data_IF_499980337561
#
_entry.id   IF_499980337561
#
_cell.length_a   1.000
_cell.length_b   1.000
_cell.length_c   1.000
_cell.angle_alpha   90.00
_cell.angle_beta   90.00
_cell.angle_gamma   90.00
#
_symmetry.space_group_name_H-M   'P 1'
#
loop_
_entity.id
_entity.type
_entity.pdbx_description
1 polymer ?
#
# COMPACT_ATOMS: atom_id res chain seq x y z
N UNK A 1 -9.76 11.54 10.72
CA UNK A 1 -9.07 11.80 9.78
C UNK A 1 -8.60 10.65 9.27
N UNK A 2 -8.26 10.55 7.63
CA UNK A 2 -7.70 9.26 7.13
C UNK A 2 -6.39 9.35 6.94
N UNK A 3 -5.33 8.47 6.36
CA UNK A 3 -3.99 8.48 6.05
C UNK A 3 -3.54 7.22 5.41
N UNK A 4 -2.71 7.17 4.20
CA UNK A 4 -2.23 6.21 3.93
C UNK A 4 -0.45 6.43 4.48
N UNK A 5 -0.36 5.01 5.20
CA UNK A 5 0.66 4.66 5.92
C UNK A 5 1.47 3.42 5.01
N UNK A 6 2.34 4.03 4.17
CA UNK A 6 3.88 3.19 3.73
C UNK A 6 5.22 2.63 4.60
N UNK A 7 4.89 1.24 4.42
CA UNK A 7 5.58 0.41 5.38
C UNK A 7 7.06 -0.15 4.57
N UNK A 8 8.43 0.24 4.93
CA UNK A 8 9.35 -0.44 4.23
C UNK A 8 9.81 -0.80 3.43
N UNK A 9 9.26 0.30 2.41
CA UNK A 9 9.78 0.02 0.96
C UNK A 9 11.34 0.74 0.72
N UNK A 10 12.20 -0.11 0.97
CA UNK A 10 13.36 0.24 0.82
C UNK A 10 13.86 -0.79 -0.42
N UNK A 11 15.04 -0.05 -0.76
CA UNK A 11 15.91 -0.80 -1.75
C UNK A 11 16.61 -2.41 -1.35
N UNK A 12 16.35 -2.33 -0.33
CA UNK A 12 17.50 -4.33 0.30
C UNK A 12 15.83 -4.84 0.28
N UNK A 13 14.67 -4.35 0.45
CA UNK A 13 13.89 -5.29 0.64
C UNK A 13 12.92 -5.88 -0.56
N UNK A 14 13.10 -4.58 -1.74
CA UNK A 14 12.16 -4.79 -2.97
C UNK A 14 12.71 -6.08 -3.93
N UNK A 15 14.20 -6.56 -3.56
CA UNK A 15 14.60 -7.37 -4.67
C UNK A 15 13.86 -9.04 -3.86
N UNK A 16 12.80 -9.19 -2.89
CA UNK A 16 12.35 -10.06 -2.22
C UNK A 16 10.70 -10.69 -2.88
N UNK A 17 10.89 -9.26 -3.74
CA UNK A 17 8.91 -9.13 -4.36
C UNK A 17 9.19 -8.87 -5.79
N UNK A 18 7.63 -9.05 -6.15
CA UNK A 18 7.62 -8.79 -7.36
C UNK A 18 7.81 -7.87 -7.93
N UNK A 19 8.32 -6.93 -9.40
CA UNK A 19 9.05 -6.02 -9.74
C UNK A 19 7.95 -4.89 -10.01
N UNK A 20 6.27 -5.64 -10.08
CA UNK A 20 5.53 -4.76 -10.22
C UNK A 20 4.87 -4.46 -9.14
N UNK A 21 5.41 -4.20 -8.00
CA UNK A 21 4.58 -4.04 -6.32
C UNK A 21 4.95 -2.63 -6.47
N UNK A 22 6.46 -1.99 -6.52
CA UNK A 22 7.02 -0.57 -6.57
C UNK A 22 5.99 0.24 -7.09
N UNK A 23 6.01 -0.30 -8.61
CA UNK A 23 4.68 0.22 -9.60
C UNK A 23 3.62 0.69 -8.61
N UNK A 24 2.88 -0.40 -8.34
CA UNK A 24 1.57 -0.55 -7.48
C UNK A 24 1.50 0.67 -6.58
N UNK A 25 2.58 0.34 -5.11
CA UNK A 25 2.68 1.63 -4.31
C UNK A 25 2.64 2.83 -4.73
N UNK A 26 3.95 3.32 -5.58
CA UNK A 26 3.55 4.58 -6.44
C UNK A 26 2.03 5.01 -6.97
N UNK A 27 1.48 4.20 -7.38
CA UNK A 27 0.14 4.96 -8.16
C UNK A 27 -0.50 4.50 -6.94
N UNK A 28 -0.86 4.14 -6.20
CA UNK A 28 -1.65 4.07 -4.44
C UNK A 28 -1.19 5.20 -4.23
N UNK A 29 0.10 5.49 -3.84
CA UNK A 29 0.59 6.93 -3.34
C UNK A 29 -0.01 8.15 -3.87
N UNK A 30 -0.57 7.92 -5.45
CA UNK A 30 -0.45 9.32 -5.92
C UNK A 30 -1.65 9.30 -6.25
N UNK A 31 -2.92 7.84 -5.98
CA UNK A 31 -4.46 8.33 -5.41
C UNK A 31 -4.24 8.62 -4.65
N UNK A 32 -4.13 8.37 -3.38
CA UNK A 32 -4.25 9.02 -1.80
C UNK A 32 -3.81 10.75 -2.01
N UNK A 33 -2.51 11.04 -2.60
CA UNK A 33 -2.06 12.34 -2.44
C UNK A 33 -3.09 13.21 -3.70
N UNK A 34 -3.70 13.27 -4.53
CA UNK A 34 -4.90 13.53 -5.45
C UNK A 34 -6.13 13.40 -4.79
N UNK A 35 -6.11 12.63 -3.72
CA UNK A 35 -7.45 12.91 -2.91
C UNK A 35 -7.74 13.79 -1.49
N UNK A 36 -6.18 14.07 -1.77
CA UNK A 36 -5.75 15.09 -0.61
C UNK A 36 -5.86 14.19 0.85
N UNK A 37 -5.36 13.35 1.03
CA UNK A 37 -5.40 11.91 2.15
C UNK A 37 -3.81 11.78 1.84
N UNK A 38 -3.57 12.92 4.18
CA UNK A 38 -1.98 12.38 4.46
C UNK A 38 -1.03 10.88 4.02
N UNK A 39 0.00 10.87 3.55
CA UNK A 39 0.87 10.25 3.15
C UNK A 39 1.92 10.12 4.23
N UNK A 40 1.90 8.98 5.15
CA UNK A 40 2.95 9.22 6.05
C UNK A 40 3.80 7.42 5.57
N UNK A 41 4.95 7.89 5.72
CA UNK A 41 6.04 6.85 5.54
C UNK A 41 7.22 6.19 6.83
N UNK A 42 6.93 5.12 6.78
CA UNK A 42 8.11 4.40 8.24
C UNK A 42 9.24 3.55 7.60
N UNK A 43 10.19 4.05 7.26
CA UNK A 43 11.24 3.02 7.06
C UNK A 43 12.02 2.41 8.51
N UNK A 44 12.69 1.19 8.02
CA UNK A 44 13.28 0.03 9.34
C UNK A 44 14.72 0.53 8.83
N UNK A 45 15.57 0.75 10.11
CA UNK A 45 16.65 1.03 10.29
C UNK A 45 17.76 0.24 10.82
N UNK A 46 17.51 -0.63 11.52
CA UNK A 46 17.91 -1.71 12.03
C UNK A 46 18.19 -1.43 13.54
N UNK A 47 18.40 -3.10 14.42
CA UNK A 47 18.36 -2.83 15.41
C UNK A 47 20.18 -2.41 16.03
N UNK A 48 21.23 -2.19 14.96
CA UNK A 48 22.33 -2.43 14.92
C UNK A 48 22.78 -0.45 14.36
N UNK A 49 22.11 0.21 13.57
CA UNK A 49 22.13 1.10 13.11
C UNK A 49 21.62 1.47 11.86
N UNK A 50 21.31 2.81 11.26
CA UNK A 50 21.42 3.51 9.62
C UNK A 50 22.02 3.24 8.81
N UNK A 51 22.04 2.89 7.81
CA UNK A 51 23.18 2.66 7.11
C UNK A 51 22.91 3.01 5.17
N UNK A 52 23.20 3.16 4.60
CA UNK A 52 22.78 3.56 3.14
C UNK A 52 21.74 2.49 2.63
N UNK A 53 21.93 1.43 2.90
CA UNK A 53 21.20 -0.06 2.62
C UNK A 53 19.49 0.14 2.98
N UNK A 54 19.47 1.01 4.26
CA UNK A 54 17.89 1.28 5.10
C UNK A 54 17.47 2.54 3.89
N UNK A 55 18.10 3.17 3.12
CA UNK A 55 17.17 3.77 2.71
C UNK A 55 16.06 3.78 1.78
N UNK A 56 14.88 4.70 1.69
CA UNK A 56 13.65 4.42 0.79
C UNK A 56 13.70 4.17 -0.57
N UNK A 57 13.33 3.15 -1.02
CA UNK A 57 13.66 2.62 -2.95
C UNK A 57 13.91 3.95 -3.30
N UNK A 58 14.79 4.30 -4.15
CA UNK A 58 15.02 5.21 -4.68
C UNK A 58 14.14 5.96 -5.90
N UNK A 59 13.18 5.16 -6.29
CA UNK A 59 11.77 5.00 -7.50
C UNK A 59 10.38 5.46 -6.52
N UNK A 60 10.70 5.21 -4.84
CA UNK A 60 9.44 5.73 -4.34
C UNK A 60 9.15 6.86 -4.57
N UNK A 61 7.45 7.08 -4.71
CA UNK A 61 7.11 8.27 -4.82
C UNK A 61 7.10 8.65 -3.07
N UNK A 62 7.58 10.03 -2.98
CA UNK A 62 7.57 10.54 -1.43
C UNK A 62 6.69 12.06 -1.99
N UNK A 63 5.59 12.13 -1.46
CA UNK A 63 4.42 13.19 -1.29
C UNK A 63 4.74 14.18 -0.39
N UNK A 64 5.39 13.51 0.52
CA UNK A 64 5.41 14.39 2.38
C UNK A 64 6.60 14.02 2.58
N UNK A 65 6.39 15.25 3.85
CA UNK A 65 7.70 14.94 5.13
C UNK A 65 7.51 14.26 6.00
N UNK A 66 6.50 13.61 6.02
CA UNK A 66 6.16 12.65 7.30
C UNK A 66 6.55 11.22 7.16
N UNK A 67 8.19 11.54 7.37
CA UNK A 67 9.00 10.14 7.16
C UNK A 67 8.75 10.01 8.49
N UNK A 68 8.91 8.78 9.20
CA UNK A 68 9.42 8.17 10.42
C UNK A 68 10.26 6.93 10.15
N UNK A 69 11.17 6.99 11.65
CA UNK A 69 12.24 5.50 11.63
C UNK A 69 11.85 4.26 12.67
N UNK A 70 11.87 3.54 12.51
CA UNK A 70 11.51 2.23 13.43
C UNK A 70 12.59 1.43 13.28
N UNK A 71 13.27 0.64 14.60
CA UNK A 71 13.68 -0.39 15.10
C UNK A 71 13.25 -1.98 15.29
N UNK A 72 12.13 -1.91 15.08
CA UNK A 72 11.51 -2.95 15.91
C UNK A 72 10.22 -2.83 14.49
N UNK A 73 9.52 -4.35 14.90
CA UNK A 73 8.53 -4.22 13.33
C UNK A 73 7.49 -3.46 12.87
N UNK A 74 7.07 -2.71 14.38
CA UNK A 74 6.09 -2.36 14.63
C UNK A 74 6.24 -0.28 14.35
N UNK A 75 5.45 0.39 13.61
CA UNK A 75 5.63 1.30 13.47
C UNK A 75 5.29 2.15 14.41
N UNK A 76 4.21 1.39 15.26
CA UNK A 76 4.16 2.48 16.93
C UNK A 76 4.85 2.03 17.68
N UNK A 77 6.41 1.56 17.65
CA UNK A 77 7.47 1.90 18.73
C UNK A 77 8.06 3.56 18.00
N UNK A 78 7.38 4.41 16.94
CA UNK A 78 8.31 5.36 16.65
C UNK A 78 7.03 6.26 17.72
N UNK A 79 8.02 6.95 19.04
CA UNK A 79 6.77 8.29 19.77
C UNK A 79 6.33 8.99 19.24
N UNK A 80 7.24 9.85 18.19
CA UNK A 80 7.23 10.64 17.12
C UNK A 80 5.83 10.50 16.20
N UNK A 81 5.82 9.58 15.67
CA UNK A 81 4.89 9.23 14.71
C UNK A 81 3.68 9.00 15.58
N UNK A 82 3.92 8.13 16.31
CA UNK A 82 2.30 8.16 17.25
C UNK A 82 1.65 9.22 17.99
N UNK A 83 2.88 10.51 18.07
CA UNK A 83 2.44 11.91 18.20
C UNK A 83 1.86 12.57 17.42
N UNK A 84 2.10 12.17 16.29
CA UNK A 84 1.53 12.98 14.95
C UNK A 84 0.33 12.45 14.42
N UNK A 85 -0.13 11.39 14.98
CA UNK A 85 -1.20 10.73 14.72
C UNK A 85 -2.35 11.59 15.50
N UNK A 86 -1.94 11.73 16.78
CA UNK A 86 -2.54 11.98 17.57
C UNK A 86 -2.82 13.77 17.59
N UNK A 87 -1.62 14.72 17.21
CA UNK A 87 -1.70 15.94 16.57
C UNK A 87 -3.04 15.87 15.72
N UNK A 88 -2.62 14.96 14.58
CA UNK A 88 -3.44 15.23 13.27
C UNK A 88 -5.06 14.65 13.45
N UNK A 89 -5.46 14.30 14.81
CA UNK A 89 -6.95 13.77 14.89
C UNK A 89 -7.18 12.24 14.19
N UNK A 90 -5.80 11.77 13.29
CA UNK A 90 -5.79 10.49 12.58
C UNK A 90 -6.71 9.68 13.56
N UNK A 91 -7.82 8.87 12.37
CA UNK A 91 -8.76 8.12 12.75
C UNK A 91 -8.82 6.92 12.13
N UNK A 92 -8.26 6.45 11.20
CA UNK A 92 -8.45 5.40 10.07
C UNK A 92 -6.85 5.72 9.31
N UNK A 93 -6.42 4.28 9.58
CA UNK A 93 -5.08 3.76 8.75
C UNK A 93 -5.25 3.22 7.67
N UNK A 94 -5.41 3.41 6.55
CA UNK A 94 -4.61 2.24 4.99
C UNK A 94 -3.47 2.25 5.04
N UNK A 95 -3.13 0.87 5.31
CA UNK A 95 -1.64 0.17 5.50
C UNK A 95 -0.99 -0.39 4.19
N UNK A 96 -0.06 -0.12 3.60
CA UNK A 96 0.63 -0.56 2.43
C UNK A 96 2.57 -1.11 2.35
N UNK A 97 2.82 -1.84 1.97
CA UNK A 97 4.25 -1.95 1.61
C UNK A 97 4.50 -3.10 2.13
N UNK A 98 5.46 -3.88 2.87
CA UNK A 98 6.46 -5.19 3.54
C UNK A 98 6.80 -5.21 4.48
N UNK A 99 6.87 -5.88 5.06
CA UNK A 99 7.05 -7.11 4.85
C UNK A 99 5.35 -7.96 5.71
N UNK A 100 4.54 -8.15 4.30
CA UNK A 100 3.37 -8.67 5.44
C UNK A 100 3.32 -9.47 6.65
N UNK A 101 4.21 -10.53 6.83
CA UNK A 101 4.08 -11.16 7.65
C UNK A 101 4.63 -10.52 9.06
N UNK A 102 5.56 -9.70 8.94
CA UNK A 102 6.19 -8.96 9.99
C UNK A 102 6.10 -7.37 10.39
N UNK A 103 6.22 -6.38 9.00
CA UNK A 103 6.32 -5.00 9.89
C UNK A 103 4.91 -4.50 9.97
N UNK A 104 4.18 -5.11 8.74
CA UNK A 104 3.01 -5.16 8.17
C UNK A 104 1.88 -5.72 9.36
N UNK A 105 2.12 -6.63 9.81
CA UNK A 105 1.21 -7.65 10.39
C UNK A 105 1.15 -7.12 11.77
N UNK A 106 2.41 -6.14 12.26
CA UNK A 106 2.73 -6.07 13.94
C UNK A 106 1.82 -4.74 14.09
N UNK A 107 2.34 -3.75 12.65
CA UNK A 107 1.94 -2.13 12.71
C UNK A 107 0.24 -2.44 12.55
N UNK A 108 -0.13 -3.39 11.69
CA UNK A 108 -1.76 -3.70 11.16
C UNK A 108 -2.53 -3.86 13.00
N UNK A 109 -2.01 -4.68 14.00
CA UNK A 109 -2.32 -5.21 15.02
C UNK A 109 -2.40 -4.19 16.29
N UNK A 110 -1.18 -3.09 15.95
CA UNK A 110 -0.63 -2.24 17.26
C UNK A 110 -1.92 -1.16 17.33
N UNK A 111 -1.82 -1.17 15.89
CA UNK A 111 -2.91 0.05 15.16
C UNK A 111 -4.47 -0.25 15.62
N UNK A 112 -4.93 -1.62 15.37
CA UNK A 112 -6.10 -1.93 15.46
C UNK A 112 -6.45 -1.96 17.44
N UNK A 113 -5.43 -2.43 18.04
CA UNK A 113 -5.38 -2.83 19.60
C UNK A 113 -5.12 -1.37 20.09
N UNK A 114 -4.38 -0.35 19.36
CA UNK A 114 -5.17 1.51 19.66
C UNK A 114 -6.31 1.96 19.62
N UNK A 115 -6.96 1.30 18.73
CA UNK A 115 -8.34 1.71 18.41
C UNK A 115 -8.35 2.47 17.09
N UNK A 116 -7.28 2.58 16.21
CA UNK A 116 -7.68 2.82 14.62
C UNK A 116 -8.39 2.32 14.04
N UNK A 117 -9.33 2.13 13.16
CA UNK A 117 -10.03 1.84 12.14
C UNK A 117 -8.79 1.24 10.84
N UNK A 118 -8.19 0.20 10.86
CA UNK A 118 -7.51 -0.19 9.67
C UNK A 118 -7.80 -1.04 8.89
N UNK A 119 -7.03 -1.14 7.44
CA UNK A 119 -7.86 -0.85 6.48
C UNK A 119 -6.01 -1.41 5.81
N UNK A 120 -5.91 -2.98 5.66
CA UNK A 120 -4.56 -3.06 5.05
C UNK A 120 -5.31 -3.52 3.37
N UNK A 121 -4.24 -3.07 2.40
CA UNK A 121 -4.54 -3.25 1.07
C UNK A 121 -3.38 -4.14 0.36
N UNK A 122 -4.15 -5.44 -0.16
CA UNK A 122 -3.92 -6.54 -0.24
C UNK A 122 -2.89 -6.49 -1.81
N UNK A 123 -3.36 -5.28 -2.25
CA UNK A 123 -2.78 -4.34 -3.88
C UNK A 123 -1.14 -4.07 -3.75
N UNK A 124 -0.83 -3.69 -2.51
CA UNK A 124 0.12 -2.63 -2.61
C UNK A 124 0.92 -3.44 -1.08
N UNK A 125 0.80 -4.79 -1.29
CA UNK A 125 0.99 -5.33 0.13
C UNK A 125 1.52 -6.49 -0.11
N UNK A 126 3.01 -7.67 -0.07
CA UNK A 126 3.54 -8.35 -0.17
C UNK A 126 3.97 -8.96 0.83
N UNK A 127 4.64 -10.29 0.87
CA UNK A 127 4.81 -11.17 1.83
C UNK A 127 5.93 -12.32 1.63
N UNK A 128 7.28 -12.39 1.82
CA UNK A 128 8.40 -13.24 0.99
C UNK A 128 7.36 -14.46 1.50
N UNK A 129 6.72 -15.48 2.20
CA UNK A 129 6.09 -16.44 3.00
C UNK A 129 4.65 -16.39 2.82
N UNK A 130 3.68 -16.73 1.60
CA UNK A 130 2.78 -16.81 1.07
C UNK A 130 1.94 -17.26 1.68
N UNK A 131 2.30 -18.45 2.53
CA UNK A 131 1.69 -20.10 2.91
C UNK A 131 1.49 -19.18 4.76
N UNK A 132 2.89 -18.34 5.01
CA UNK A 132 2.19 -18.05 6.65
C UNK A 132 1.55 -16.80 6.63
N UNK A 133 1.69 -16.21 5.35
CA UNK A 133 0.90 -14.43 4.86
C UNK A 133 -0.56 -14.81 4.90
N UNK A 134 -1.51 -16.31 4.45
CA UNK A 134 -2.63 -16.22 4.22
C UNK A 134 -3.26 -16.58 5.78
N UNK A 135 -2.29 -17.07 7.05
CA UNK A 135 -2.12 -17.50 8.13
C UNK A 135 -2.57 -15.75 8.85
N UNK A 136 -1.52 -15.00 8.42
CA UNK A 136 -1.18 -13.73 8.95
C UNK A 136 -2.73 -12.99 8.74
N UNK A 137 -3.14 -13.20 7.31
CA UNK A 137 -4.86 -12.27 6.87
C UNK A 137 -5.81 -12.68 8.11
N UNK A 138 -5.63 -14.01 8.36
CA UNK A 138 -6.91 -14.84 9.52
C UNK A 138 -6.68 -13.71 10.43
N UNK A 139 -5.77 -13.73 11.47
CA UNK A 139 -5.39 -13.44 12.32
C UNK A 139 -5.84 -11.59 12.64
N UNK A 140 -5.07 -11.01 11.31
CA UNK A 140 -5.52 -9.64 11.21
C UNK A 140 -7.12 -9.31 11.20
N UNK A 141 -7.91 -9.95 10.34
CA UNK A 141 -9.58 -9.90 10.37
C UNK A 141 -10.11 -9.98 11.59
N UNK A 142 -9.58 -11.57 12.48
CA UNK A 142 -10.04 -11.45 14.05
C UNK A 142 -9.77 -10.26 14.80
N UNK A 143 -8.98 -9.70 14.48
CA UNK A 143 -8.43 -8.39 15.30
C UNK A 143 -9.21 -7.00 15.04
N UNK A 144 -9.87 -7.45 13.70
CA UNK A 144 -10.84 -6.22 13.37
C UNK A 144 -10.38 -5.35 12.01
N UNK A 145 -8.97 -6.01 11.48
CA UNK A 145 -8.58 -5.57 10.14
C UNK A 145 -9.24 -5.37 9.06
N UNK A 146 -9.68 -4.35 8.78
CA UNK A 146 -10.19 -4.45 7.20
C UNK A 146 -9.52 -4.71 6.21
N UNK A 147 -9.68 -5.87 5.14
CA UNK A 147 -8.38 -6.40 4.50
C UNK A 147 -9.32 -6.20 2.97
N UNK A 148 -8.82 -5.09 2.05
CA UNK A 148 -9.19 -5.02 0.81
C UNK A 148 -8.53 -6.08 0.00
N UNK A 149 -9.01 -6.80 -0.95
CA UNK A 149 -8.49 -7.61 -2.32
C UNK A 149 -7.89 -7.15 -3.48
N UNK A 150 -6.64 -8.01 -3.59
CA UNK A 150 -6.30 -7.49 -5.32
C UNK A 150 -7.43 -8.22 -5.91
N UNK A 151 -8.61 -6.32 -6.26
CA UNK A 151 -8.75 -6.44 -7.61
C UNK A 151 -7.90 -6.67 -8.44
N UNK A 152 -8.34 -7.44 -10.04
CA UNK A 152 -7.42 -7.88 -10.87
C UNK A 152 -6.95 -6.23 -11.52
N UNK A 153 -5.77 -5.64 -11.31
CA UNK A 153 -5.32 -5.15 -12.27
C UNK A 153 -4.78 -5.63 -13.38
N UNK A 154 -5.24 -5.48 -14.75
CA UNK A 154 -4.79 -5.84 -16.13
C UNK A 154 -3.50 -4.37 -16.26
N UNK A 155 -2.73 -4.79 -15.76
CA UNK A 155 -1.53 -3.75 -15.93
C UNK A 155 -0.45 -4.68 -17.04
N UNK A 156 -1.22 -3.98 -18.27
CA UNK A 156 -0.65 -4.30 -19.29
C UNK A 156 0.08 -5.59 -20.15
N UNK A 157 -0.71 -6.93 -19.74
CA UNK A 157 -0.66 -8.22 -20.71
C UNK A 157 -1.77 -8.12 -21.67
N UNK A 158 -1.06 -7.90 -22.86
CA UNK A 158 -1.81 -7.92 -24.12
C UNK A 158 -3.12 -8.71 -23.68
N UNK A 159 -3.90 -7.98 -23.68
CA UNK A 159 -5.87 -8.27 -24.80
C UNK A 159 -5.21 -8.23 -26.05
N UNK A 160 -5.03 -9.51 -26.61
CA UNK A 160 -5.14 -9.74 -28.29
C UNK A 160 -6.66 -9.38 -28.30
N UNK A 161 -6.71 -8.18 -28.69
CA UNK A 161 -8.32 -7.72 -29.14
C UNK A 161 -7.56 -7.21 -30.56
N UNK A 162 -8.21 -7.36 -31.48
CA UNK A 162 -7.34 -7.09 -33.03
C UNK A 162 -7.73 -5.46 -32.88
N UNK A 163 -7.27 -4.88 -33.29
CA UNK A 163 -6.87 -3.82 -34.39
C UNK A 163 -5.76 -3.20 -34.23
N UNK A 164 -4.83 -2.86 -34.55
CA UNK A 164 -3.27 -2.08 -34.46
C UNK A 164 -3.58 -0.75 -35.38
N UNK A 165 -3.27 -0.04 -33.75
CA UNK A 165 -2.57 1.66 -34.20
C UNK A 165 -2.00 1.93 -33.23
N UNK A 166 -0.69 2.22 -33.29
CA UNK A 166 0.18 2.67 -32.39
C UNK A 166 -0.26 3.84 -32.01
N UNK A 167 -0.26 4.18 -30.72
CA UNK A 167 -0.11 5.53 -29.99
C UNK A 167 0.26 5.63 -28.40
N UNK A 168 0.81 6.85 -28.46
CA UNK A 168 1.77 6.94 -27.05
C UNK A 168 1.15 6.63 -24.87
N UNK A 169 2.18 6.29 -24.38
CA UNK A 169 1.37 5.97 -23.12
C UNK A 169 0.82 7.22 -22.23
N UNK A 170 -0.52 7.36 -22.66
CA UNK A 170 -1.42 7.47 -21.56
C UNK A 170 -1.41 6.15 -20.70
N UNK A 171 -1.70 6.89 -19.26
CA UNK A 171 -2.01 5.91 -17.96
C UNK A 171 -3.25 6.11 -18.00
N UNK A 172 -4.31 4.93 -18.92
CA UNK A 172 -5.46 5.05 -18.33
C UNK A 172 -5.60 4.20 -16.97
N UNK A 173 -6.18 4.59 -16.16
CA UNK A 173 -6.64 3.83 -15.14
C UNK A 173 -8.21 2.80 -15.23
N UNK A 174 -7.95 1.89 -15.13
CA UNK A 174 -8.96 1.29 -14.98
C UNK A 174 -9.72 0.55 -13.96
N UNK A 175 -11.06 0.65 -14.11
CA UNK A 175 -11.90 0.01 -12.74
C UNK A 175 -12.49 -1.35 -13.19
N UNK A 176 -12.16 -2.83 -12.76
CA UNK A 176 -13.12 -3.70 -13.35
C UNK A 176 -14.64 -3.58 -12.88
N UNK A 177 -15.02 -3.83 -13.21
CA UNK A 177 -16.86 -4.02 -12.95
C UNK A 177 -17.45 -5.28 -13.34
N UNK A 178 -17.83 -5.97 -12.53
CA UNK A 178 -18.76 -7.49 -12.82
C UNK A 178 -20.17 -7.04 -13.49
N UNK A 179 -20.63 -7.55 -14.44
CA UNK A 179 -21.97 -7.19 -14.96
C UNK A 179 -22.03 -8.77 -15.72
N UNK A 180 -23.32 -9.75 -15.54
CA UNK A 180 -23.93 -10.92 -15.89
C UNK A 180 -22.77 -11.69 -15.82
N UNK A 181 -21.74 -11.46 -14.93
CA UNK A 181 -20.65 -12.76 -15.12
C UNK A 181 -19.77 -12.48 -15.76
N UNK A 182 -19.85 -11.10 -16.45
CA UNK A 182 -18.41 -10.72 -17.64
C UNK A 182 -18.30 -9.38 -16.90
N UNK A 183 -16.00 -9.92 -16.71
CA UNK A 183 -15.82 -8.49 -16.45
C UNK A 183 -15.14 -7.63 -17.62
N UNK A 184 -15.83 -6.18 -17.11
CA UNK A 184 -15.36 -5.27 -18.05
C UNK A 184 -14.46 -4.30 -17.03
N UNK A 185 -13.66 -3.67 -18.01
CA UNK A 185 -12.69 -3.06 -17.82
C UNK A 185 -13.28 -1.49 -18.70
N UNK A 186 -13.58 -0.56 -17.09
CA UNK A 186 -14.05 0.68 -17.63
C UNK A 186 -12.95 2.09 -17.34
N UNK A 187 -12.63 2.95 -18.13
CA UNK A 187 -11.84 4.26 -17.82
C UNK A 187 -12.02 4.69 -16.85
N UNK A 188 -11.66 5.24 -15.96
CA UNK A 188 -12.09 6.31 -14.55
C UNK A 188 -12.73 7.48 -14.61
N UNK A 189 -12.13 7.84 -16.22
CA UNK A 189 -12.99 9.10 -16.66
C UNK A 189 -14.50 8.98 -17.12
N UNK A 190 -14.83 7.82 -17.45
CA UNK A 190 -15.65 7.38 -18.18
C UNK A 190 -17.18 7.10 -17.00
N UNK A 191 -16.52 6.61 -15.83
CA UNK A 191 -17.67 6.12 -14.72
C UNK A 191 -17.96 7.62 -13.74
N UNK A 192 -17.46 8.59 -14.44
CA UNK A 192 -17.90 10.05 -13.23
C UNK A 192 -18.61 10.95 -14.77
N UNK A 193 -19.23 10.25 -15.15
CA UNK A 193 -20.28 11.13 -16.44
C UNK A 193 -21.26 10.68 -15.92
N UNK A 194 -22.34 9.71 -15.98
CA UNK A 194 -23.42 9.46 -15.66
C UNK A 194 -24.06 9.76 -14.46
N UNK A 195 -24.82 10.77 -14.59
CA UNK A 195 -25.44 11.49 -13.45
C UNK A 195 -26.89 10.86 -14.30
#
# INVERSE_FOLDING_TARGET
MKILLVIDVQEKYLNYYDADLLPRINAKIAVANSAGDQVFYVRNIGIHGDNDSYALAKDLLIVSDHIYEKKFPSAFTNDSFVKELKIQNVTELEIIGVDGNICIKKTCMDAANAGYKVTLNLQCTAARNEMIFEKTLKELRNAGVIITSKSCYCINRWCSIANGLRSQPEIFIYQSIIQDSIEYFVPLSLIFTVK
#
